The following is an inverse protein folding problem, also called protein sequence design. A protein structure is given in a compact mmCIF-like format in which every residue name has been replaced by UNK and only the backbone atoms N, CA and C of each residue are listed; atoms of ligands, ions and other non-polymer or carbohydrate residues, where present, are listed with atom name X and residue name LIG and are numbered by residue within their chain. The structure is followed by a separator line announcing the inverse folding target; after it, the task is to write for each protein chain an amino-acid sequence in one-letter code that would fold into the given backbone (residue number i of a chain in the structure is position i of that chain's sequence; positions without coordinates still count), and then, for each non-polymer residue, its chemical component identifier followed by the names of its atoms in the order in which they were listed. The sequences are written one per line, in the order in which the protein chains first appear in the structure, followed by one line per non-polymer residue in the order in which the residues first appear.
data_IF_106417597189
#
_entry.id   IF_106417597189
#
_cell.length_a   1.000
_cell.length_b   1.000
_cell.length_c   1.000
_cell.angle_alpha   90.00
_cell.angle_beta   90.00
_cell.angle_gamma   90.00
#
_symmetry.space_group_name_H-M   'P 1'
#
loop_
_entity.id
_entity.type
_entity.pdbx_description
1 polymer ?
#
# COMPACT_ATOMS: atom_id res chain seq x y z
N UNK A 1 6.60 -8.29 -6.61
CA UNK A 1 6.57 -6.92 -5.14
C UNK A 1 4.84 -6.12 -5.61
N UNK A 2 4.15 -5.88 -4.80
CA UNK A 2 2.80 -5.30 -4.68
C UNK A 2 2.93 -4.16 -4.02
N UNK A 3 2.05 -2.83 -4.75
CA UNK A 3 1.92 -1.53 -4.28
C UNK A 3 1.00 -1.76 -3.73
N UNK A 4 0.54 -1.62 -3.09
CA UNK A 4 -0.89 -1.27 -2.07
C UNK A 4 -1.27 0.19 -1.62
N UNK A 5 -2.57 0.21 -1.77
CA UNK A 5 -3.14 1.66 -1.21
C UNK A 5 -4.54 1.12 -0.22
N UNK A 6 -4.88 2.15 0.73
CA UNK A 6 -6.06 2.33 0.95
C UNK A 6 -7.28 2.31 0.11
N UNK A 7 -7.92 1.16 -0.20
CA UNK A 7 -9.30 1.60 -0.93
C UNK A 7 -10.59 2.20 -0.35
N UNK A 8 -10.59 3.25 -0.75
CA UNK A 8 -11.69 4.06 0.10
C UNK A 8 -13.13 3.53 -0.18
N UNK A 9 -13.89 3.51 1.18
CA UNK A 9 -15.12 2.70 1.07
C UNK A 9 -16.16 3.51 -0.28
N UNK A 10 -16.43 3.18 -1.08
CA UNK A 10 -17.61 3.65 -1.68
C UNK A 10 -18.98 3.95 -0.92
N UNK A 11 -19.42 4.96 -0.31
CA UNK A 11 -20.60 4.90 -0.38
C UNK A 11 -21.03 4.68 1.70
N UNK A 12 -20.35 5.90 2.41
CA UNK A 12 -20.89 5.82 3.81
C UNK A 12 -22.70 7.06 3.44
N UNK A 13 -23.26 5.91 3.27
CA UNK A 13 -24.84 6.48 3.44
C UNK A 13 -24.56 7.61 4.67
N UNK A 14 -25.05 8.55 4.33
CA UNK A 14 -24.90 9.79 5.46
C UNK A 14 -26.32 9.68 6.21
N UNK A 15 -26.38 8.94 7.27
CA UNK A 15 -27.50 9.23 8.52
C UNK A 15 -27.89 10.71 8.73
N UNK A 16 -28.77 11.28 7.89
CA UNK A 16 -28.97 12.21 8.49
C UNK A 16 -30.17 12.51 9.66
N UNK A 17 -29.35 12.75 10.96
CA UNK A 17 -29.79 13.10 11.93
C UNK A 17 -30.35 14.61 11.88
N UNK A 18 -31.95 14.61 11.85
CA UNK A 18 -32.19 15.78 11.39
C UNK A 18 -32.35 16.22 13.05
N UNK A 19 -32.11 17.76 13.08
CA UNK A 19 -32.06 18.06 14.08
C UNK A 19 -33.18 19.89 14.18
N UNK A 20 -34.32 19.86 14.22
CA UNK A 20 -34.98 21.21 14.10
C UNK A 20 -34.67 22.37 14.39
N UNK A 21 -34.63 23.44 14.18
CA UNK A 21 -34.43 24.82 14.47
C UNK A 21 -34.59 25.47 13.40
N UNK A 22 -36.07 26.17 13.46
CA UNK A 22 -36.92 27.20 12.49
C UNK A 22 -35.94 28.29 12.15
N UNK A 23 -36.64 29.09 10.67
CA UNK A 23 -36.47 30.14 10.15
C UNK A 23 -35.63 30.95 10.16
N UNK A 24 -35.51 31.66 8.99
CA UNK A 24 -36.14 33.10 8.49
C UNK A 24 -35.69 33.01 7.12
N UNK A 25 -37.10 33.50 6.42
CA UNK A 25 -36.91 33.66 4.68
C UNK A 25 -35.86 34.60 4.42
N UNK A 26 -35.51 34.59 2.80
CA UNK A 26 -34.86 35.66 2.11
C UNK A 26 -34.74 34.90 0.58
N UNK A 27 -35.74 35.18 -0.22
CA UNK A 27 -36.18 34.62 -1.65
C UNK A 27 -34.84 35.55 -2.77
N UNK A 28 -34.30 34.91 -2.99
CA UNK A 28 -33.94 35.54 -4.87
C UNK A 28 -33.75 34.43 -5.63
N UNK A 29 -34.80 34.56 -6.72
CA UNK A 29 -35.17 33.66 -7.62
C UNK A 29 -33.83 34.22 -8.77
N UNK A 30 -33.29 33.50 -9.44
CA UNK A 30 -32.77 33.00 -10.78
C UNK A 30 -32.92 31.67 -11.68
N UNK A 31 -33.79 31.55 -12.46
CA UNK A 31 -33.85 30.61 -13.93
C UNK A 31 -32.06 30.53 -14.38
N UNK A 32 -31.88 29.48 -14.28
CA UNK A 32 -30.83 28.79 -15.18
C UNK A 32 -30.43 26.90 -15.64
N UNK A 33 -31.35 26.83 -16.62
CA UNK A 33 -31.09 25.66 -17.48
C UNK A 33 -30.23 24.15 -16.91
N UNK A 34 -30.91 23.31 -17.01
CA UNK A 34 -29.75 22.00 -16.73
C UNK A 34 -28.83 21.81 -17.71
N UNK A 35 -28.03 20.99 -16.32
CA UNK A 35 -27.12 19.96 -17.55
C UNK A 35 -26.85 18.58 -16.44
N UNK A 36 -27.19 17.71 -17.13
CA UNK A 36 -26.86 16.72 -16.24
C UNK A 36 -25.50 16.30 -16.43
N UNK A 37 -24.60 16.43 -16.00
CA UNK A 37 -23.37 15.68 -15.65
C UNK A 37 -23.09 14.77 -14.94
N UNK A 38 -22.76 14.07 -15.84
CA UNK A 38 -22.16 12.33 -15.09
C UNK A 38 -20.66 13.11 -14.25
N UNK A 39 -20.88 12.82 -12.81
CA UNK A 39 -19.25 13.08 -12.39
C UNK A 39 -18.81 11.80 -13.08
N UNK A 40 -17.98 12.00 -13.81
CA UNK A 40 -16.58 11.24 -13.82
C UNK A 40 -16.00 11.75 -13.30
N UNK A 41 -15.02 10.77 -11.73
CA UNK A 41 -14.43 11.24 -11.22
C UNK A 41 -13.10 11.32 -11.79
N UNK A 42 -12.80 12.47 -12.74
CA UNK A 42 -11.33 12.89 -13.08
C UNK A 42 -10.72 13.22 -11.99
N UNK A 43 -9.77 12.89 -11.76
CA UNK A 43 -8.36 13.80 -10.86
C UNK A 43 -8.16 14.44 -11.71
N UNK A 44 -9.06 15.76 -11.05
CA UNK A 44 -8.13 17.09 -11.47
C UNK A 44 -6.93 17.62 -11.26
N UNK A 45 -6.27 16.84 -11.70
CA UNK A 45 -4.69 17.22 -11.60
C UNK A 45 -4.47 18.69 -11.87
N UNK A 46 -4.70 19.85 -10.97
CA UNK A 46 -4.86 21.54 -11.05
C UNK A 46 -3.47 21.34 -11.69
N UNK A 47 -3.20 21.75 -12.63
CA UNK A 47 -1.86 22.29 -13.20
C UNK A 47 -0.98 23.06 -12.50
N UNK A 48 -0.06 23.02 -11.63
CA UNK A 48 0.78 23.23 -10.66
C UNK A 48 0.94 23.26 -9.58
N UNK A 49 -0.25 22.44 -9.08
CA UNK A 49 0.26 21.54 -7.42
C UNK A 49 0.64 20.52 -7.15
N UNK A 50 1.75 20.24 -7.12
CA UNK A 50 2.75 18.97 -6.44
C UNK A 50 2.13 18.38 -5.27
N UNK A 51 1.66 17.13 -5.83
CA UNK A 51 1.12 15.80 -4.77
C UNK A 51 2.21 15.58 -3.78
N UNK A 52 2.57 15.27 -2.80
CA UNK A 52 3.34 14.40 -2.36
C UNK A 52 2.42 13.24 -2.11
N UNK A 53 3.20 12.24 -2.03
CA UNK A 53 2.64 10.97 -1.53
C UNK A 53 4.28 10.07 -0.52
N UNK A 54 3.68 9.76 0.52
CA UNK A 54 4.80 8.93 1.10
C UNK A 54 4.29 7.28 0.81
N UNK A 55 5.50 6.71 0.75
CA UNK A 55 5.22 5.24 0.13
C UNK A 55 5.88 5.11 1.38
N UNK A 56 5.79 3.42 2.24
CA UNK A 56 6.01 2.46 3.08
C UNK A 56 7.03 1.72 2.48
N UNK A 57 8.27 1.55 2.54
CA UNK A 57 9.20 0.61 2.65
C UNK A 57 9.44 -0.25 3.47
N UNK A 58 10.27 -1.49 3.06
CA UNK A 58 11.43 -1.91 4.19
C UNK A 58 12.73 -2.34 3.79
N UNK A 59 13.75 -2.37 4.46
CA UNK A 59 14.82 -3.10 4.22
C UNK A 59 14.94 -3.88 2.93
N UNK A 60 15.34 -3.58 1.90
CA UNK A 60 15.54 -4.02 0.57
C UNK A 60 16.09 -3.21 -0.29
N UNK A 61 15.55 -3.66 -1.62
CA UNK A 61 16.08 -2.65 -2.68
C UNK A 61 14.73 -2.06 -2.80
N UNK A 62 13.85 -1.90 -2.43
CA UNK A 62 12.20 -1.17 -2.29
C UNK A 62 12.76 -0.05 -2.15
N UNK A 63 13.15 0.91 -1.60
CA UNK A 63 13.43 2.42 -1.50
C UNK A 63 13.82 2.79 -2.95
N UNK A 64 15.09 2.15 -3.34
CA UNK A 64 15.91 2.16 -4.71
C UNK A 64 14.91 2.24 -5.45
N UNK A 65 13.90 1.28 -5.65
CA UNK A 65 13.07 1.06 -6.56
C UNK A 65 12.09 2.35 -6.67
N UNK A 66 11.75 2.59 -5.54
CA UNK A 66 10.93 3.85 -5.18
C UNK A 66 11.66 5.00 -5.89
N UNK A 67 12.42 4.97 -5.38
CA UNK A 67 13.13 6.94 -5.53
C UNK A 67 14.40 7.04 -7.17
N UNK A 68 14.65 5.91 -7.25
CA UNK A 68 15.57 5.27 -8.47
C UNK A 68 14.41 5.42 -9.57
N UNK A 69 13.40 4.83 -10.34
CA UNK A 69 12.70 4.30 -10.92
C UNK A 69 11.33 5.29 -10.99
N UNK A 70 10.42 4.91 -9.69
CA UNK A 70 9.05 5.41 -10.20
C UNK A 70 8.50 6.92 -9.70
N UNK A 71 9.48 7.29 -8.66
CA UNK A 71 9.65 8.83 -8.31
C UNK A 71 9.76 9.54 -9.63
N UNK A 72 10.76 9.26 -10.28
CA UNK A 72 11.35 10.25 -11.28
C UNK A 72 9.98 9.70 -12.47
N UNK A 73 9.59 8.88 -12.68
CA UNK A 73 8.21 8.91 -13.94
C UNK A 73 7.36 9.50 -13.68
N UNK A 74 6.81 9.47 -12.07
CA UNK A 74 5.72 9.99 -12.00
C UNK A 74 5.37 11.67 -11.56
N UNK A 75 7.18 12.49 -11.79
CA UNK A 75 7.20 13.61 -11.50
C UNK A 75 6.83 14.63 -12.14
N UNK A 76 6.65 14.26 -13.57
CA UNK A 76 5.98 15.01 -14.85
C UNK A 76 4.52 15.10 -14.66
N UNK A 77 3.76 13.78 -13.84
CA UNK A 77 2.31 14.28 -13.61
C UNK A 77 2.06 14.62 -12.23
N UNK A 78 3.02 15.56 -11.62
CA UNK A 78 2.78 16.48 -11.07
C UNK A 78 2.75 15.64 -9.28
N UNK A 79 3.93 14.47 -9.03
CA UNK A 79 3.84 13.77 -8.13
C UNK A 79 5.38 14.14 -7.74
N UNK A 80 5.23 13.89 -6.19
CA UNK A 80 6.67 14.02 -5.38
C UNK A 80 6.50 12.43 -4.31
N UNK A 81 7.53 11.87 -4.73
CA UNK A 81 7.37 10.39 -3.86
C UNK A 81 8.21 10.92 -2.64
N UNK A 82 7.71 10.24 -1.48
CA UNK A 82 9.00 10.26 -0.22
C UNK A 82 8.83 8.93 0.01
N UNK A 83 10.48 8.37 0.64
CA UNK A 83 10.21 6.80 1.11
C UNK A 83 10.01 7.31 2.91
N UNK A 84 9.27 5.98 3.43
CA UNK A 84 9.32 5.80 5.00
C UNK A 84 9.67 4.73 5.59
N UNK A 85 11.01 4.24 5.88
CA UNK A 85 11.39 2.90 6.29
C UNK A 85 11.08 2.38 7.34
N UNK A 86 10.33 1.22 7.34
CA UNK A 86 9.99 0.01 8.08
C UNK A 86 11.17 -0.98 8.79
N UNK A 87 10.64 -1.26 9.51
CA UNK A 87 12.14 -2.47 10.19
C UNK A 87 11.46 -4.10 10.65
N UNK A 88 9.86 -3.84 9.76
CA UNK A 88 9.21 -4.72 10.12
C UNK A 88 8.20 -4.93 8.57
N UNK A 89 7.37 -6.39 8.83
CA UNK A 89 6.52 -6.19 7.55
C UNK A 89 4.82 -5.72 8.18
N UNK A 90 4.81 -5.91 9.57
CA UNK A 90 3.28 -5.10 9.71
C UNK A 90 3.09 -3.95 10.04
N UNK A 91 4.31 -3.45 10.42
CA UNK A 91 3.87 -1.57 10.53
C UNK A 91 3.20 -0.83 8.84
N UNK A 92 4.22 -1.22 7.89
CA UNK A 92 3.54 -0.38 6.01
C UNK A 92 2.27 -0.47 6.53
N UNK A 93 1.71 -1.74 6.35
CA UNK A 93 0.49 -1.92 5.98
C UNK A 93 -0.72 -1.46 7.56
N UNK A 94 -0.22 -1.49 8.78
CA UNK A 94 -1.11 -0.45 9.36
C UNK A 94 -1.05 0.76 9.16
N UNK A 95 0.39 1.51 8.78
CA UNK A 95 0.41 2.56 8.79
C UNK A 95 -0.42 2.66 6.94
N UNK A 96 -0.18 2.04 6.06
CA UNK A 96 -1.53 2.70 5.12
C UNK A 96 -2.30 2.67 5.66
N UNK A 97 -3.73 1.44 6.28
CA UNK A 97 -4.43 1.60 6.81
C UNK A 97 -5.20 2.97 7.87
N UNK A 98 -4.54 3.36 8.65
CA UNK A 98 -4.30 4.53 9.36
C UNK A 98 -4.05 5.99 8.59
N UNK A 99 -3.51 5.68 7.73
CA UNK A 99 -3.60 6.83 6.37
C UNK A 99 -2.09 7.83 6.85
N UNK A 100 -1.63 7.19 7.57
CA UNK A 100 0.27 7.79 7.54
C UNK A 100 0.80 7.50 7.01
N UNK A 101 0.31 6.87 5.88
CA UNK A 101 1.26 6.81 4.58
C UNK A 101 0.25 6.51 3.43
N UNK A 102 0.56 6.86 1.89
CA UNK A 102 -0.82 6.63 0.55
C UNK A 102 -0.88 5.74 0.40
N UNK A 103 0.79 5.18 0.30
CA UNK A 103 1.36 3.66 -0.20
C UNK A 103 2.33 2.67 0.01
N UNK A 104 2.49 1.92 -0.10
CA UNK A 104 3.41 1.00 0.35
C UNK A 104 3.92 0.25 -0.85
N UNK A 105 5.26 -0.27 -0.31
CA UNK A 105 5.89 -0.99 -1.56
C UNK A 105 7.01 -2.30 -0.65
N UNK A 106 6.39 -3.60 -0.07
CA UNK A 106 7.45 -4.72 0.26
C UNK A 106 7.00 -5.62 0.24
N UNK A 107 6.01 -5.90 -0.16
CA UNK A 107 5.27 -7.09 0.22
C UNK A 107 4.89 -7.80 -1.30
N UNK A 108 4.32 -9.31 -1.43
CA UNK A 108 4.22 -10.10 -2.04
C UNK A 108 2.75 -10.03 -2.29
N UNK A 109 1.74 -10.64 -3.33
CA UNK A 109 0.60 -10.39 -3.17
C UNK A 109 -0.10 -10.68 -2.57
N UNK A 110 0.23 -12.35 -2.15
CA UNK A 110 -0.39 -13.71 -1.55
C UNK A 110 -0.02 -13.09 0.09
N UNK A 111 0.95 -12.53 0.66
CA UNK A 111 1.06 -11.36 2.08
C UNK A 111 0.42 -10.94 2.10
N UNK A 112 -0.42 -9.45 1.00
CA UNK A 112 -1.54 -8.54 1.18
C UNK A 112 -2.16 -8.98 1.37
N UNK A 113 -2.46 -10.15 0.19
CA UNK A 113 -4.33 -11.19 0.66
C UNK A 113 -4.42 -11.39 1.96
N UNK A 114 -3.55 -12.32 2.55
CA UNK A 114 -3.47 -12.97 3.51
C UNK A 114 -3.77 -11.58 4.93
N UNK A 115 -2.75 -10.80 4.70
CA UNK A 115 -2.84 -9.48 6.04
C UNK A 115 -3.78 -9.03 6.14
N UNK A 116 -4.60 -8.18 4.94
CA UNK A 116 -5.96 -7.80 4.67
C UNK A 116 -7.18 -8.35 4.94
N UNK A 117 -6.94 -9.83 4.85
CA UNK A 117 -8.04 -10.57 5.51
C UNK A 117 -8.29 -11.05 7.05
N UNK A 118 -6.65 -11.57 7.65
CA UNK A 118 -6.63 -11.67 9.05
C UNK A 118 -6.54 -10.45 9.87
N UNK A 119 -6.69 -9.13 9.21
CA UNK A 119 -6.64 -7.62 9.92
C UNK A 119 -7.96 -6.84 9.46
N UNK A 120 -9.01 -7.76 8.96
CA UNK A 120 -10.49 -6.58 8.59
C UNK A 120 -9.73 -5.85 7.71
N UNK A 121 -9.12 -5.39 6.78
CA UNK A 121 -8.62 -3.84 6.47
C UNK A 121 -8.45 -3.96 4.73
N UNK A 122 -9.10 -2.82 4.53
CA UNK A 122 -9.39 -2.81 2.90
C UNK A 122 -8.24 -1.65 2.37
N UNK A 123 -7.17 -2.87 1.85
CA UNK A 123 -6.32 -2.51 1.42
C UNK A 123 -6.25 -3.25 -0.35
N UNK A 124 -5.69 -2.47 -0.90
CA UNK A 124 -5.75 -2.87 -2.46
C UNK A 124 -4.23 -3.15 -3.50
N UNK A 125 -4.04 -3.86 -4.32
CA UNK A 125 -2.81 -3.79 -5.26
C UNK A 125 -3.26 -2.78 -6.06
N UNK A 126 -2.00 -1.62 -6.39
CA UNK A 126 -1.98 -0.78 -7.87
C UNK A 126 -1.35 -1.41 -8.74
N UNK A 127 -0.72 -2.28 -8.37
CA UNK A 127 0.33 -2.98 -9.46
C UNK A 127 1.04 -3.87 -9.11
N UNK A 128 2.45 -4.54 -9.46
CA UNK A 128 2.92 -5.23 -9.39
C UNK A 128 4.56 -5.05 -9.43
N UNK A 129 5.78 -5.13 -9.15
CA UNK A 129 6.90 -5.34 -9.10
C UNK A 129 7.52 -6.29 -9.34
N UNK A 130 8.56 -6.64 -10.37
CA UNK A 130 8.99 -7.96 -9.79
C UNK A 130 9.79 -8.50 -8.22
N UNK A 131 9.55 -9.67 -8.15
CA UNK A 131 9.81 -9.78 -6.49
C UNK A 131 10.87 -10.91 -6.37
N UNK A 132 11.60 -10.56 -5.03
CA UNK A 132 13.34 -11.20 -5.00
C UNK A 132 12.59 -12.71 -5.10
N UNK A 133 13.40 -13.72 -5.06
CA UNK A 133 13.65 -15.28 -4.84
C UNK A 133 14.18 -15.18 -3.02
N UNK A 134 13.52 -16.17 -2.61
CA UNK A 134 14.05 -16.44 -1.91
C UNK A 134 15.40 -17.29 -1.51
N UNK A 135 16.16 -16.60 -0.67
CA UNK A 135 17.97 -17.29 -0.62
C UNK A 135 17.84 -18.30 0.86
N UNK A 136 19.03 -19.18 1.51
CA UNK A 136 19.21 -19.58 2.15
C UNK A 136 20.82 -18.56 2.55
N UNK A 137 21.27 -18.34 3.84
CA UNK A 137 22.23 -17.41 4.01
C UNK A 137 23.22 -17.97 5.67
N UNK A 138 24.14 -17.95 5.24
CA UNK A 138 24.94 -18.61 6.45
C UNK A 138 25.89 -17.42 6.75
N UNK A 139 26.53 -17.39 8.10
CA UNK A 139 27.52 -16.66 8.85
C UNK A 139 28.93 -17.56 8.93
N UNK A 140 28.67 -19.39 9.31
CA UNK A 140 29.05 -20.13 9.66
C UNK A 140 29.62 -20.92 8.62
N UNK A 141 28.51 -21.48 7.49
CA UNK A 141 28.89 -22.63 6.32
C UNK A 141 28.48 -21.55 4.96
N UNK A 142 29.64 -22.68 4.45
CA UNK A 142 29.90 -21.74 3.17
C UNK A 142 29.47 -22.49 1.54
N UNK A 143 28.44 -23.69 1.80
CA UNK A 143 27.96 -24.23 1.31
C UNK A 143 26.68 -24.82 2.01
N UNK A 144 25.78 -25.44 1.48
CA UNK A 144 24.72 -26.24 1.81
C UNK A 144 24.97 -27.66 2.03
N UNK A 145 26.62 -27.96 1.67
CA UNK A 145 26.46 -29.44 2.14
C UNK A 145 27.67 -29.25 3.45
N UNK A 146 28.15 -28.20 4.01
CA UNK A 146 29.07 -28.13 4.89
C UNK A 146 28.30 -28.10 6.17
N UNK A 147 26.30 -27.88 5.99
CA UNK A 147 25.57 -27.92 7.02
C UNK A 147 25.50 -29.14 8.19
N UNK A 148 25.64 -28.92 8.98
CA UNK A 148 25.60 -30.41 9.71
C UNK A 148 23.96 -30.68 10.33
N UNK A 149 23.97 -32.19 10.75
CA UNK A 149 22.77 -32.83 11.36
C UNK A 149 22.92 -32.05 12.52
N UNK A 150 20.90 -31.35 12.69
CA UNK A 150 20.56 -30.73 13.82
C UNK A 150 21.35 -29.28 14.10
N UNK A 151 22.01 -28.77 12.65
CA UNK A 151 22.00 -26.91 12.71
C UNK A 151 20.14 -26.41 12.71
N UNK A 152 20.49 -25.42 13.47
CA UNK A 152 19.44 -24.24 13.76
C UNK A 152 18.91 -23.45 12.68
N UNK A 153 17.55 -23.58 11.80
CA UNK A 153 17.65 -22.78 10.74
C UNK A 153 16.41 -22.02 11.22
N UNK A 154 16.55 -20.52 10.91
CA UNK A 154 15.71 -19.36 11.11
C UNK A 154 14.89 -19.14 9.66
N UNK A 155 13.36 -19.06 9.96
CA UNK A 155 12.59 -18.94 8.92
C UNK A 155 11.81 -18.04 8.96
N UNK A 156 10.78 -17.69 8.29
CA UNK A 156 9.84 -16.82 8.72
C UNK A 156 8.24 -17.52 9.27
N UNK A 157 8.10 -16.42 9.87
CA UNK A 157 6.93 -16.85 10.80
C UNK A 157 5.22 -16.68 10.36
N UNK A 158 5.25 -16.01 9.29
CA UNK A 158 4.17 -15.40 8.70
C UNK A 158 3.74 -16.59 7.99
N UNK A 159 2.47 -17.26 7.94
CA UNK A 159 2.59 -18.20 7.12
C UNK A 159 2.38 -18.16 5.43
N UNK A 160 2.31 -17.08 4.83
CA UNK A 160 2.32 -16.85 3.62
C UNK A 160 4.16 -17.03 3.39
N UNK A 161 5.57 -16.66 3.95
CA UNK A 161 6.50 -16.90 3.89
C UNK A 161 7.17 -18.22 4.41
N UNK A 162 6.75 -18.79 5.65
CA UNK A 162 6.53 -19.69 6.23
C UNK A 162 6.72 -20.73 5.12
N UNK A 163 5.35 -20.72 4.79
CA UNK A 163 5.29 -22.21 3.12
C UNK A 163 6.59 -21.90 1.98
N UNK A 164 7.03 -20.78 2.05
CA UNK A 164 8.16 -20.32 1.09
C UNK A 164 9.34 -21.07 1.26
N UNK A 165 9.50 -20.40 2.56
CA UNK A 165 10.79 -20.87 3.36
C UNK A 165 11.09 -22.42 3.63
N UNK A 166 9.76 -23.36 3.65
CA UNK A 166 9.81 -24.76 4.24
C UNK A 166 9.85 -25.26 2.50
N UNK A 167 9.52 -24.49 1.88
CA UNK A 167 9.39 -25.27 -0.01
C UNK A 167 11.14 -24.92 -0.57
N UNK A 168 11.91 -24.01 0.09
CA UNK A 168 12.70 -23.97 -0.37
C UNK A 168 14.22 -25.19 0.20
N UNK A 169 13.86 -25.19 1.66
CA UNK A 169 14.50 -26.42 2.16
C UNK A 169 14.39 -27.94 1.83
N UNK A 170 13.19 -27.84 1.12
CA UNK A 170 12.63 -29.08 0.48
C UNK A 170 13.60 -29.61 -0.64
N UNK A 171 14.23 -28.85 -1.56
CA UNK A 171 14.55 -28.45 -2.85
C UNK A 171 16.11 -29.43 -2.47
#
# INVERSE_FOLDING_TARGET
MTIAIFKKPNGIKRIAAAVLAAATLISVAACGSGNSASASNSLNTTKGKTTTITVGVCAGPYGDMVDKVIAPLLKDDGFKLKTKLFNDYVQPNKALASGSIQANLFQHGNYLKKFTADNNLDLTSLGQTPTLGLGIYSNKYKSIDDIEDGATVAIANDGSNLARSLGVLQQ
#
